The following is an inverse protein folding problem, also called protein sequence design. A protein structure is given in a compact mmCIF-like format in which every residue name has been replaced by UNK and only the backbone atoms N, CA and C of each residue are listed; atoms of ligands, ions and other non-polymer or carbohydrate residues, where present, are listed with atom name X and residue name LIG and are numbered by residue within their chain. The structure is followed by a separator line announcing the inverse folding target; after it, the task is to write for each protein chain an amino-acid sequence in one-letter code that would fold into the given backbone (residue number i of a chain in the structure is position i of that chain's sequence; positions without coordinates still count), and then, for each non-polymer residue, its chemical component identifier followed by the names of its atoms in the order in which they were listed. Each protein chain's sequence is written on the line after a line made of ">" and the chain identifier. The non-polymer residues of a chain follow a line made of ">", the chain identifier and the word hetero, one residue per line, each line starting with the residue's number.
data_IF_434874302914
#
_entry.id   IF_434874302914
#
_cell.length_a   1.000
_cell.length_b   1.000
_cell.length_c   1.000
_cell.angle_alpha   90.00
_cell.angle_beta   90.00
_cell.angle_gamma   90.00
#
_symmetry.space_group_name_H-M   'P 1'
#
loop_
_entity.id
_entity.type
_entity.pdbx_description
1 polymer ?
#
# COMPACT_ATOMS: atom_id res chain seq x y z
N UNK A 1 5.36 14.21 8.15
CA UNK A 1 4.84 14.00 6.93
C UNK A 1 3.21 13.04 6.86
N UNK A 2 2.59 13.59 5.91
CA UNK A 2 0.96 13.95 6.38
C UNK A 2 0.08 13.55 5.51
N UNK A 3 0.20 15.20 4.52
CA UNK A 3 -0.73 15.20 3.69
C UNK A 3 -0.48 15.07 2.12
N UNK A 4 0.73 14.96 1.64
CA UNK A 4 1.89 14.54 0.61
C UNK A 4 1.22 12.76 0.82
N UNK A 5 1.16 12.25 1.73
CA UNK A 5 1.64 11.15 2.18
C UNK A 5 -0.13 10.24 1.76
N UNK A 6 -0.86 10.91 2.46
CA UNK A 6 -2.71 10.50 2.47
C UNK A 6 -2.78 10.69 0.65
N UNK A 7 -2.47 12.04 0.15
CA UNK A 7 -3.27 11.95 -1.56
C UNK A 7 -2.07 11.44 -1.97
N UNK A 8 -1.13 10.69 -1.95
CA UNK A 8 -0.30 9.64 -2.71
C UNK A 8 -1.21 8.35 -2.48
N UNK A 9 -1.60 7.96 -1.32
CA UNK A 9 -2.14 6.69 -0.83
C UNK A 9 -3.89 7.04 -1.72
N UNK A 10 -4.46 7.77 -1.50
CA UNK A 10 -5.45 7.98 -2.43
C UNK A 10 -5.69 8.12 -3.60
N UNK A 11 -3.91 8.58 -4.32
CA UNK A 11 -4.07 8.17 -5.51
C UNK A 11 -4.12 6.52 -6.29
N UNK A 12 -3.50 5.48 -5.49
CA UNK A 12 -3.51 4.32 -5.18
C UNK A 12 -4.90 3.43 -5.40
N UNK A 13 -4.55 2.20 -6.22
CA UNK A 13 -5.72 1.33 -6.41
C UNK A 13 -5.80 1.17 -4.75
N UNK A 14 -7.47 0.55 -4.26
CA UNK A 14 -8.18 0.33 -2.95
C UNK A 14 -6.98 -0.53 -2.57
N UNK A 15 -6.83 -2.38 -3.02
CA UNK A 15 -6.07 -3.10 -2.69
C UNK A 15 -5.08 -3.11 -1.96
N UNK A 16 -4.08 -2.07 -3.09
CA UNK A 16 -2.54 -1.04 -2.53
C UNK A 16 -2.38 -0.05 -1.40
N UNK A 17 -3.50 0.41 -1.04
CA UNK A 17 -3.59 1.73 -0.51
C UNK A 17 -3.65 0.72 1.18
N UNK A 18 -4.80 -0.31 1.07
CA UNK A 18 -5.20 -1.04 2.09
C UNK A 18 -3.91 -1.84 2.40
N UNK A 19 -3.16 -2.40 1.69
CA UNK A 19 -2.08 -3.63 2.37
C UNK A 19 -1.39 -2.84 2.82
N UNK A 20 -0.50 -1.29 2.40
CA UNK A 20 0.01 -0.59 2.59
C UNK A 20 -0.51 0.32 4.34
N UNK A 21 -1.52 0.47 4.62
CA UNK A 21 -2.21 0.99 5.58
C UNK A 21 -2.32 -0.27 6.80
N UNK A 22 -2.71 -1.52 6.75
CA UNK A 22 -2.69 -2.70 7.24
C UNK A 22 -1.37 -2.79 7.84
N UNK A 23 -0.44 -2.66 6.67
CA UNK A 23 1.23 -3.18 7.06
C UNK A 23 1.76 -1.79 8.04
N UNK A 24 1.09 -1.01 7.60
CA UNK A 24 1.86 0.10 8.61
C UNK A 24 1.61 0.22 9.97
N UNK A 25 -0.10 -0.57 10.09
CA UNK A 25 -0.64 -0.64 11.69
C UNK A 25 0.15 -1.68 12.19
N UNK A 26 1.46 -2.61 11.34
CA UNK A 26 1.68 -3.70 12.06
C UNK A 26 1.57 -5.09 11.86
N UNK A 27 -0.16 -5.12 11.14
CA UNK A 27 -0.71 -6.28 10.64
C UNK A 27 0.56 -7.49 9.83
N UNK A 28 0.21 -8.49 9.96
CA UNK A 28 0.92 -9.94 9.92
C UNK A 28 0.75 -9.95 7.88
N UNK A 29 1.18 -10.69 7.58
CA UNK A 29 1.08 -10.96 5.84
C UNK A 29 0.05 -11.80 5.88
N UNK A 30 -0.13 -12.32 7.05
CA UNK A 30 -1.24 -13.39 7.52
C UNK A 30 -2.87 -12.56 7.25
N UNK A 31 -2.89 -11.59 8.11
CA UNK A 31 -3.60 -10.64 8.16
C UNK A 31 -4.12 -10.41 6.89
N UNK A 32 -3.10 -9.39 6.78
CA UNK A 32 -3.15 -8.74 4.83
C UNK A 32 -4.02 -9.58 3.83
N UNK A 33 -3.12 -10.40 3.71
CA UNK A 33 -3.91 -12.19 2.96
C UNK A 33 -5.44 -11.88 2.95
N UNK A 34 -5.66 -12.38 4.14
CA UNK A 34 -6.85 -12.52 4.36
C UNK A 34 -8.11 -11.43 4.31
N UNK A 35 -7.77 -10.18 4.37
CA UNK A 35 -8.28 -9.40 4.36
C UNK A 35 -8.38 -8.50 2.78
N UNK A 36 -7.39 -9.14 1.87
CA UNK A 36 -7.28 -8.94 0.48
C UNK A 36 -7.99 -10.05 0.08
N UNK A 37 -8.19 -11.16 0.24
CA UNK A 37 -8.40 -12.40 -0.02
C UNK A 37 -7.17 -12.71 -1.48
N UNK A 38 -6.74 -12.79 -0.63
CA UNK A 38 -5.34 -13.20 -1.43
C UNK A 38 -3.73 -14.23 -0.65
N UNK A 39 -3.44 -15.03 -1.25
CA UNK A 39 -2.50 -16.05 -0.28
C UNK A 39 -1.38 -15.16 0.45
N UNK A 40 -0.94 -15.84 2.02
CA UNK A 40 0.13 -14.91 2.55
C UNK A 40 1.58 -15.09 1.58
N UNK A 41 1.61 -15.53 1.17
CA UNK A 41 2.73 -15.72 0.39
C UNK A 41 2.88 -14.71 -1.06
N UNK A 42 1.97 -13.78 -1.59
CA UNK A 42 1.59 -12.96 -2.05
C UNK A 42 2.10 -11.79 -1.79
N UNK A 43 1.45 -11.42 -0.31
CA UNK A 43 1.56 -10.46 0.15
C UNK A 43 2.94 -9.55 0.08
N UNK A 44 3.91 -10.49 0.53
CA UNK A 44 5.16 -9.40 -0.11
C UNK A 44 5.12 -9.01 -0.49
N UNK A 45 4.63 -9.83 -2.43
CA UNK A 45 5.10 -9.14 -4.22
C UNK A 45 3.89 -7.55 -3.92
N UNK A 46 3.10 -7.65 -3.19
CA UNK A 46 2.03 -6.91 -3.19
C UNK A 46 2.33 -5.25 -2.64
N UNK A 47 2.94 -5.73 -1.44
CA UNK A 47 3.57 -4.89 -1.17
C UNK A 47 4.42 -4.15 -1.46
N UNK A 48 5.80 -4.84 -1.83
CA UNK A 48 6.65 -4.06 -2.73
C UNK A 48 6.36 -3.25 -4.19
N UNK A 49 5.21 -3.76 -4.52
CA UNK A 49 4.18 -3.06 -5.93
C UNK A 49 3.44 -1.74 -5.22
N UNK A 50 3.17 -1.94 -3.96
CA UNK A 50 2.61 -0.95 -3.19
C UNK A 50 3.44 0.54 -2.89
N UNK A 51 4.57 -0.27 -2.30
CA UNK A 51 5.46 0.98 -1.88
C UNK A 51 6.47 1.58 -3.46
N UNK A 52 6.05 0.89 -4.38
CA UNK A 52 7.10 1.45 -5.63
C UNK A 52 5.83 2.38 -6.47
N UNK A 53 4.41 2.14 -6.09
CA UNK A 53 3.77 2.92 -6.80
C UNK A 53 3.38 4.51 -6.01
N UNK A 54 3.24 3.65 -4.42
CA UNK A 54 3.11 5.00 -3.58
C UNK A 54 4.26 6.41 -3.72
N UNK A 55 5.55 5.36 -3.95
CA UNK A 55 7.19 6.16 -3.84
C UNK A 55 7.05 6.99 -5.52
N UNK A 56 6.44 6.23 -6.85
CA UNK A 56 6.20 6.73 -8.02
C UNK A 56 4.73 8.35 -7.78
N UNK A 57 4.15 8.20 -6.92
CA UNK A 57 2.77 9.23 -6.83
C UNK A 57 3.45 10.04 -6.01
N UNK A 58 3.70 9.83 -4.84
CA UNK A 58 5.35 10.85 -4.09
C UNK A 58 6.14 11.76 -5.13
N UNK A 59 6.69 11.57 -5.82
CA UNK A 59 7.95 11.99 -6.60
C UNK A 59 7.05 12.35 -8.03
N UNK A 60 5.86 12.41 -8.07
CA UNK A 60 4.85 12.63 -9.33
C UNK A 60 4.37 14.08 -8.70
N UNK A 61 5.07 15.02 -9.11
CA UNK A 61 5.08 16.53 -8.77
C UNK A 61 3.31 16.79 -9.31
N UNK A 62 2.42 17.42 -8.82
CA UNK A 62 1.48 17.85 -9.23
C UNK A 62 2.27 18.97 -10.13
N UNK A 63 2.11 19.07 -11.45
CA UNK A 63 2.49 19.71 -12.27
C UNK A 63 1.24 21.06 -12.79
#
# INVERSE_FOLDING_TARGET
>A
MGEDYEAALRSLPEPLALALRLHDAGATHEVIGEQLHIEPEGVSTLLDLAHRKLDSALHRRPG
#
